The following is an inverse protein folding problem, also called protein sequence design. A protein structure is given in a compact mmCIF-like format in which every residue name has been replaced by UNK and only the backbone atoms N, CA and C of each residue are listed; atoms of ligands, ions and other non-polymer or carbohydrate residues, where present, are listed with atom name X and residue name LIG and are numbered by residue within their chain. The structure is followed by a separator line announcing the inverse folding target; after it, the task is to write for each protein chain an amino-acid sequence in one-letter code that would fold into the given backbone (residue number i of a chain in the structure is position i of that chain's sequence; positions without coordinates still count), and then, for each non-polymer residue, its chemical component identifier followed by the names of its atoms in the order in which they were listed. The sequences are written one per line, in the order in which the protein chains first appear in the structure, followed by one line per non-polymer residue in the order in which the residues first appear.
data_IF_455855005604
#
_entry.id   IF_455855005604
#
_cell.length_a   1.000
_cell.length_b   1.000
_cell.length_c   1.000
_cell.angle_alpha   90.00
_cell.angle_beta   90.00
_cell.angle_gamma   90.00
#
_symmetry.space_group_name_H-M   'P 1'
#
loop_
_entity.id
_entity.type
_entity.pdbx_description
1 polymer ?
#
# COMPACT_ATOMS: atom_id res chain seq x y z
N UNK A 1 0.13 -16.31 -7.31
CA UNK A 1 1.37 -15.67 -7.53
C UNK A 1 2.05 -16.45 -9.14
N UNK A 2 2.17 -17.46 -9.38
CA UNK A 2 2.89 -17.87 -11.25
C UNK A 2 1.54 -17.19 -12.21
N UNK A 3 0.80 -17.04 -12.06
CA UNK A 3 -0.30 -16.22 -13.14
C UNK A 3 -0.19 -14.76 -12.64
N UNK A 4 -0.30 -13.76 -11.65
CA UNK A 4 0.29 -12.86 -11.51
C UNK A 4 1.75 -12.61 -12.79
N UNK A 5 2.89 -13.01 -11.82
CA UNK A 5 4.01 -12.97 -12.79
C UNK A 5 4.16 -13.04 -13.73
N UNK A 6 3.46 -14.29 -14.35
CA UNK A 6 3.63 -14.34 -15.92
C UNK A 6 2.57 -13.67 -16.69
N UNK A 7 1.73 -13.51 -16.11
CA UNK A 7 0.84 -11.73 -16.80
C UNK A 7 1.49 -10.34 -16.82
N UNK A 8 2.59 -10.35 -15.90
CA UNK A 8 3.70 -9.42 -15.75
C UNK A 8 4.10 -9.66 -17.33
N UNK A 9 5.26 -10.96 -17.24
CA UNK A 9 6.09 -10.87 -18.50
C UNK A 9 5.90 -10.91 -19.57
N UNK A 10 4.35 -11.16 -19.86
CA UNK A 10 3.63 -10.86 -21.30
C UNK A 10 3.53 -9.53 -22.01
N UNK A 11 2.85 -8.65 -20.39
CA UNK A 11 2.60 -7.15 -20.40
C UNK A 11 3.78 -6.84 -21.11
N UNK A 12 5.23 -6.79 -19.92
CA UNK A 12 6.64 -6.21 -21.04
C UNK A 12 6.78 -6.70 -21.83
N UNK A 13 6.32 -7.85 -23.04
CA UNK A 13 6.63 -8.59 -24.09
C UNK A 13 6.05 -7.70 -24.81
N UNK A 14 4.93 -7.68 -24.59
CA UNK A 14 3.97 -6.35 -26.03
C UNK A 14 4.27 -4.89 -25.66
N UNK A 15 5.08 -4.52 -24.26
CA UNK A 15 5.53 -3.17 -24.06
C UNK A 15 6.69 -2.56 -25.02
N UNK A 16 6.87 -2.22 -26.21
CA UNK A 16 7.69 -2.00 -27.06
C UNK A 16 7.81 -0.78 -28.08
N UNK A 17 6.89 0.53 -27.49
CA UNK A 17 7.25 1.74 -27.75
C UNK A 17 6.74 2.67 -26.86
N UNK A 18 6.88 3.57 -26.50
CA UNK A 18 7.92 4.59 -27.24
C UNK A 18 9.16 3.70 -26.73
N UNK A 19 9.58 3.53 -25.71
CA UNK A 19 10.75 2.38 -25.76
C UNK A 19 10.30 1.21 -24.48
N UNK A 20 11.08 -0.06 -24.74
CA UNK A 20 10.57 -0.87 -23.29
C UNK A 20 10.37 -0.72 -22.37
N UNK A 21 9.82 -1.29 -21.49
CA UNK A 21 9.76 -1.48 -19.70
C UNK A 21 11.36 -2.44 -19.71
N UNK A 22 12.09 -2.17 -18.70
CA UNK A 22 13.45 -3.24 -18.32
C UNK A 22 12.52 -3.99 -16.92
N UNK A 23 12.22 -5.29 -17.77
CA UNK A 23 11.99 -5.90 -16.09
C UNK A 23 12.91 -5.73 -14.78
N UNK A 24 12.77 -5.51 -13.62
CA UNK A 24 13.45 -6.05 -12.70
C UNK A 24 13.16 -6.86 -11.81
N UNK A 25 13.86 -7.78 -11.48
CA UNK A 25 13.59 -8.97 -10.86
C UNK A 25 14.20 -8.41 -9.21
N UNK A 26 13.23 -9.66 -8.40
CA UNK A 26 13.41 -9.20 -7.25
C UNK A 26 13.21 -10.63 -5.96
N UNK A 27 13.85 -10.57 -5.44
CA UNK A 27 13.61 -11.81 -4.25
C UNK A 27 12.45 -11.84 -3.23
N UNK A 28 12.26 -10.65 -3.14
CA UNK A 28 10.85 -10.78 -2.47
C UNK A 28 9.42 -11.29 -2.81
N UNK A 29 8.84 -11.58 -2.18
CA UNK A 29 7.28 -11.57 -2.77
C UNK A 29 6.38 -10.68 -2.69
N UNK A 30 5.66 -9.24 -3.39
CA UNK A 30 4.95 -8.30 -3.02
C UNK A 30 4.01 -8.05 -3.88
N UNK A 31 3.12 -7.41 -3.26
CA UNK A 31 1.48 -6.82 -3.88
C UNK A 31 1.33 -5.55 -3.91
N UNK A 32 1.13 -5.11 -5.18
CA UNK A 32 0.61 -3.49 -4.83
C UNK A 32 -0.09 -3.21 -3.80
N UNK A 33 -0.77 -3.64 -3.48
CA UNK A 33 -1.94 -3.01 -2.09
C UNK A 33 -1.20 -3.11 -0.80
N UNK A 34 0.03 -4.01 -0.41
CA UNK A 34 1.19 -4.09 0.09
C UNK A 34 1.68 -2.56 0.33
N UNK A 35 1.94 -1.50 -0.92
CA UNK A 35 2.60 0.12 -1.07
C UNK A 35 1.87 0.99 -1.12
N UNK A 36 2.02 2.01 -0.10
CA UNK A 36 2.05 3.03 -0.44
C UNK A 36 3.13 3.99 -0.46
N UNK A 37 3.08 4.61 -1.58
CA UNK A 37 4.44 5.66 -1.36
C UNK A 37 4.66 7.17 -2.00
N UNK A 38 5.25 7.97 -1.34
CA UNK A 38 5.03 9.25 -1.35
C UNK A 38 5.58 9.76 -2.80
N UNK A 39 6.22 9.26 -3.21
CA UNK A 39 6.87 9.68 -4.54
C UNK A 39 8.43 10.66 -3.97
N UNK A 40 8.66 11.04 -2.66
CA UNK A 40 9.45 11.57 -1.99
C UNK A 40 10.79 10.97 -1.06
N UNK A 41 10.42 9.76 -1.28
CA UNK A 41 11.40 8.56 -0.36
C UNK A 41 10.74 7.93 0.39
N UNK A 42 9.36 8.28 0.92
CA UNK A 42 8.78 6.93 2.16
C UNK A 42 7.64 6.31 1.93
N UNK A 43 7.64 4.79 2.34
CA UNK A 43 7.51 4.03 2.15
C UNK A 43 6.25 3.66 3.11
N UNK A 44 5.19 3.44 2.81
CA UNK A 44 3.79 3.18 4.23
C UNK A 44 3.75 1.64 3.89
N UNK A 45 4.13 0.82 4.78
CA UNK A 45 4.00 -0.50 4.66
C UNK A 45 3.02 -1.34 6.04
N UNK A 46 2.01 -2.46 5.90
CA UNK A 46 1.81 -3.23 6.93
C UNK A 46 3.32 -4.09 7.33
N UNK A 47 3.56 -4.25 8.21
CA UNK A 47 4.71 -5.71 8.35
C UNK A 47 3.91 -6.97 8.52
N UNK A 48 3.03 -7.75 8.65
CA UNK A 48 2.24 -8.53 8.36
C UNK A 48 1.99 -9.16 6.91
N UNK A 49 1.92 -8.31 5.77
CA UNK A 49 1.35 -8.30 4.88
C UNK A 49 2.82 -8.56 3.77
N UNK A 50 3.72 -7.79 4.64
CA UNK A 50 4.78 -8.38 3.47
C UNK A 50 5.86 -9.28 4.44
N UNK A 51 6.27 -9.51 5.69
CA UNK A 51 7.36 -10.11 6.08
C UNK A 51 7.38 -11.27 6.58
N UNK A 52 5.91 -11.79 6.72
CA UNK A 52 5.40 -12.89 7.14
C UNK A 52 5.82 -14.15 6.23
N UNK A 53 6.29 -15.47 7.21
CA UNK A 53 6.36 -16.59 6.57
C UNK A 53 5.95 -16.90 5.46
N UNK A 54 4.14 -16.62 5.02
CA UNK A 54 3.53 -17.13 4.16
C UNK A 54 3.86 -16.09 3.10
N UNK A 55 4.57 -15.20 2.73
CA UNK A 55 4.94 -14.01 1.84
C UNK A 55 6.22 -14.53 1.56
N UNK A 56 7.20 -14.30 2.61
CA UNK A 56 8.60 -13.91 2.63
C UNK A 56 8.90 -14.81 3.56
N UNK A 57 9.60 -15.98 3.06
CA UNK A 57 9.59 -17.19 4.01
C UNK A 57 11.79 -17.38 4.03
N UNK A 58 12.33 -17.20 5.16
CA UNK A 58 13.70 -16.96 5.45
C UNK A 58 13.99 -15.48 5.49
N UNK A 59 13.16 -14.64 4.89
CA UNK A 59 14.10 -13.32 4.71
C UNK A 59 13.56 -12.14 6.01
N UNK A 60 14.72 -11.94 6.37
CA UNK A 60 14.84 -10.97 7.57
C UNK A 60 14.28 -9.70 6.87
N UNK A 61 13.81 -9.25 7.93
CA UNK A 61 13.58 -7.49 7.69
C UNK A 61 13.68 -6.57 6.96
N UNK A 62 15.77 -6.74 7.45
CA UNK A 62 16.62 -5.36 6.85
C UNK A 62 16.70 -6.35 5.24
N UNK A 63 16.67 -7.58 5.25
CA UNK A 63 16.75 -7.70 3.81
C UNK A 63 15.89 -7.09 3.08
N UNK A 64 14.12 -7.31 3.58
CA UNK A 64 13.39 -6.97 2.86
C UNK A 64 13.38 -5.18 2.40
N UNK A 65 13.66 -4.92 3.77
CA UNK A 65 13.58 -3.26 3.93
C UNK A 65 14.92 -2.68 2.45
N UNK A 66 15.82 -3.55 2.49
CA UNK A 66 16.85 -2.68 1.82
C UNK A 66 16.79 -2.99 0.07
N UNK A 67 15.55 -4.62 -0.42
CA UNK A 67 15.35 -4.82 -1.59
C UNK A 67 14.34 -3.42 -1.68
N UNK A 68 13.23 -3.42 -0.82
CA UNK A 68 12.25 -2.09 -0.96
C UNK A 68 12.84 -0.87 -1.37
N UNK A 69 13.96 -0.57 -0.79
CA UNK A 69 14.97 0.79 -1.37
C UNK A 69 15.72 0.75 -2.59
N UNK A 70 16.32 -0.35 -2.82
CA UNK A 70 16.71 -0.63 -4.50
C UNK A 70 15.55 -1.16 -5.63
N UNK A 71 14.52 -0.84 -5.10
CA UNK A 71 13.36 -1.81 -6.15
C UNK A 71 12.59 -0.01 -6.19
N UNK A 72 12.25 0.55 -5.13
CA UNK A 72 11.06 2.48 -5.15
C UNK A 72 11.95 3.31 -4.90
N UNK A 73 13.15 3.30 -4.58
CA UNK A 73 13.69 4.34 -4.63
C UNK A 73 13.88 4.87 -2.66
N UNK A 74 13.05 4.53 -2.00
CA UNK A 74 12.74 5.16 -0.57
C UNK A 74 13.99 5.38 0.28
N UNK A 75 13.97 5.79 1.09
CA UNK A 75 14.39 6.44 2.15
C UNK A 75 14.18 5.74 3.50
N UNK A 76 12.93 5.98 3.86
CA UNK A 76 12.31 5.98 4.81
C UNK A 76 11.03 4.70 4.57
N UNK A 77 10.82 4.08 5.56
CA UNK A 77 9.54 2.88 5.51
C UNK A 77 9.18 3.13 6.93
N UNK A 78 8.00 3.66 7.01
CA UNK A 78 7.15 3.46 7.95
C UNK A 78 6.13 2.04 8.12
N UNK A 79 6.75 1.42 9.44
CA UNK A 79 5.72 0.21 9.28
C UNK A 79 4.52 0.19 10.67
N UNK A 80 3.57 -0.16 9.96
CA UNK A 80 2.63 -0.12 10.50
C UNK A 80 2.33 -2.01 11.07
N UNK A 81 1.19 -2.43 12.37
CA UNK A 81 1.76 -3.98 12.62
C UNK A 81 1.19 -4.98 11.65
N UNK A 82 0.21 -4.31 10.91
CA UNK A 82 -1.14 -5.49 10.32
C UNK A 82 -1.80 -6.38 11.22
N UNK A 83 -2.79 -7.32 10.44
CA UNK A 83 -2.99 -8.91 11.17
C UNK A 83 -3.15 -9.95 10.47
N UNK A 84 -2.07 -10.83 11.15
CA UNK A 84 -2.40 -12.74 10.39
C UNK A 84 -3.37 -12.68 10.35
N UNK A 85 -3.99 -13.49 9.18
CA UNK A 85 -5.12 -14.08 8.50
C UNK A 85 -6.62 -13.49 9.32
N UNK A 86 -6.60 -12.10 9.22
CA UNK A 86 -7.69 -11.58 9.45
C UNK A 86 -8.37 -10.70 8.08
N UNK A 87 -7.92 -10.60 7.05
CA UNK A 87 -8.38 -10.75 5.54
C UNK A 87 -7.90 -11.80 4.89
N UNK A 88 -7.74 -11.43 3.42
CA UNK A 88 -7.07 -12.47 2.63
C UNK A 88 -5.82 -11.72 2.30
N UNK A 89 -5.80 -10.56 2.83
CA UNK A 89 -3.80 -10.07 2.48
C UNK A 89 -3.25 -9.68 3.56
N UNK A 90 -3.55 -10.36 4.96
CA UNK A 90 -2.90 -9.86 5.98
C UNK A 90 -2.65 -8.45 6.85
N UNK A 91 -3.93 -7.84 6.34
CA UNK A 91 -3.79 -6.26 6.08
C UNK A 91 -3.14 -5.31 5.10
N UNK A 92 -3.30 -4.99 4.36
CA UNK A 92 -2.77 -4.31 2.93
C UNK A 92 -3.31 -3.10 2.96
N UNK A 93 -1.78 -2.14 2.97
CA UNK A 93 -2.09 -0.79 3.19
C UNK A 93 -3.05 0.21 2.66
N UNK A 94 -2.93 -0.29 1.68
CA UNK A 94 -4.43 0.31 0.36
C UNK A 94 -5.39 0.40 0.69
N UNK A 95 -6.05 -0.43 1.51
CA UNK A 95 -7.04 -0.30 2.31
C UNK A 95 -7.26 0.74 3.60
N UNK A 96 -5.83 0.63 4.00
CA UNK A 96 -6.22 1.18 5.54
C UNK A 96 -5.33 3.00 5.56
N UNK A 97 -4.73 2.97 4.76
CA UNK A 97 -3.81 4.58 4.66
C UNK A 97 -3.35 4.67 3.39
N UNK A 98 -3.45 5.80 2.86
CA UNK A 98 -3.13 6.26 1.31
C UNK A 98 -2.24 7.61 1.18
N UNK A 99 -1.53 7.73 0.91
CA UNK A 99 -1.01 9.62 0.40
C UNK A 99 -1.66 9.97 -1.01
N UNK A 100 -2.17 11.22 -0.13
CA UNK A 100 -3.01 12.17 -0.96
C UNK A 100 -1.35 13.12 -1.68
N UNK A 101 -0.47 13.67 -1.03
CA UNK A 101 0.84 13.93 -1.74
C UNK A 101 1.44 13.88 -0.69
N UNK A 102 2.45 14.25 -0.79
CA UNK A 102 3.71 13.83 0.42
C UNK A 102 3.59 14.89 1.98
N UNK A 103 3.42 14.23 2.90
CA UNK A 103 3.18 14.54 4.25
C UNK A 103 1.91 14.39 4.37
N UNK A 104 0.57 14.36 3.64
CA UNK A 104 -0.77 13.69 3.88
C UNK A 104 -1.21 12.91 3.30
N UNK A 105 -1.69 12.19 4.24
CA UNK A 105 -2.50 11.17 3.74
C UNK A 105 -4.00 11.16 4.35
N UNK A 106 -4.92 9.84 3.38
CA UNK A 106 -6.09 9.93 3.97
C UNK A 106 -6.41 8.67 5.00
N UNK A 107 -6.68 8.30 5.94
CA UNK A 107 -6.77 6.99 7.21
C UNK A 107 -8.50 6.44 6.92
N UNK A 108 -8.53 5.18 6.85
CA UNK A 108 -9.88 4.58 6.79
C UNK A 108 -10.25 4.89 8.05
N UNK A 109 -11.21 5.38 8.51
CA UNK A 109 -12.34 4.94 9.68
C UNK A 109 -13.17 3.54 9.45
N UNK A 110 -12.55 2.75 10.51
CA UNK A 110 -14.18 1.38 10.64
C UNK A 110 -15.47 2.44 11.32
N UNK A 111 -16.16 1.72 10.30
CA UNK A 111 -17.62 2.16 10.88
C UNK A 111 -17.64 1.55 12.44
N UNK A 112 -18.35 2.42 12.92
CA UNK A 112 -19.07 2.19 14.27
C UNK A 112 -19.45 0.75 14.93
N UNK A 113 -19.89 0.17 13.87
CA UNK A 113 -20.54 -1.44 14.32
C UNK A 113 -19.16 -2.56 13.68
N UNK A 114 -17.54 -1.69 13.25
CA UNK A 114 -16.92 -3.04 12.94
C UNK A 114 -16.11 -4.02 14.33
N UNK A 115 -15.98 -5.17 13.98
CA UNK A 115 -15.38 -5.18 14.44
C UNK A 115 -14.05 -5.15 15.58
N UNK A 116 -13.96 -5.22 16.91
CA UNK A 116 -12.96 -4.93 17.70
C UNK A 116 -11.41 -4.46 16.80
N UNK A 117 -11.38 -5.59 16.21
CA UNK A 117 -9.60 -5.80 15.39
C UNK A 117 -9.48 -4.84 14.60
N UNK A 118 -10.42 -4.43 13.60
CA UNK A 118 -10.37 -3.23 12.75
C UNK A 118 -10.00 -2.20 13.52
N UNK A 119 -10.61 -1.39 14.14
CA UNK A 119 -10.81 -0.29 15.32
C UNK A 119 -9.17 -0.42 16.15
N UNK A 120 -8.57 -1.41 16.25
CA UNK A 120 -7.34 -1.43 17.10
C UNK A 120 -6.10 -1.28 15.64
N UNK A 121 -6.69 -1.73 14.23
CA UNK A 121 -5.86 -1.08 13.36
C UNK A 121 -5.83 0.22 13.44
N UNK A 122 -6.89 0.60 13.02
CA UNK A 122 -7.01 2.09 12.85
C UNK A 122 -6.24 2.84 13.98
N UNK A 123 -6.72 2.82 15.05
CA UNK A 123 -5.69 3.01 16.22
C UNK A 123 -4.51 3.30 16.01
N UNK A 124 -3.47 2.04 15.68
CA UNK A 124 -2.22 1.61 15.87
C UNK A 124 -1.63 2.40 14.57
N UNK A 125 -2.49 2.29 13.56
CA UNK A 125 -2.06 3.72 12.45
C UNK A 125 -2.00 4.83 12.55
N UNK A 126 -3.45 5.44 12.91
CA UNK A 126 -3.12 6.70 13.31
C UNK A 126 -2.03 7.18 14.91
N UNK A 127 -1.96 6.00 15.33
CA UNK A 127 -0.90 6.71 16.41
C UNK A 127 0.52 6.57 16.08
N UNK A 128 0.70 6.36 14.74
CA UNK A 128 2.04 5.76 14.67
C UNK A 128 2.48 6.86 13.46
N UNK A 129 1.21 7.05 12.91
CA UNK A 129 1.22 8.80 12.07
C UNK A 129 1.80 9.08 12.63
N UNK A 130 0.74 10.13 13.72
CA UNK A 130 0.93 11.23 14.84
C UNK A 130 2.32 10.86 15.40
N UNK A 131 3.23 9.65 15.56
CA UNK A 131 4.21 9.95 16.45
C UNK A 131 5.46 10.25 15.09
N UNK A 132 4.73 10.19 14.15
CA UNK A 132 5.84 9.72 12.95
C UNK A 132 6.56 10.70 12.16
N UNK A 133 7.69 11.13 10.95
CA UNK A 133 7.98 12.00 10.56
C UNK A 133 8.23 11.12 9.23
N UNK A 134 7.84 11.62 7.59
CA UNK A 134 8.27 11.33 6.19
C UNK A 134 9.77 11.42 5.96
N UNK A 135 10.44 10.69 5.06
CA UNK A 135 11.78 10.71 4.62
C UNK A 135 12.53 12.60 4.48
N UNK A 136 11.27 13.46 4.25
CA UNK A 136 11.93 14.41 4.44
C UNK A 136 11.53 15.62 5.87
N UNK A 137 11.41 14.58 7.13
CA UNK A 137 10.85 15.49 8.06
C UNK A 137 9.61 15.61 8.24
N UNK A 138 8.94 15.93 7.40
CA UNK A 138 7.56 16.48 7.88
C UNK A 138 6.80 15.52 8.24
N UNK A 139 5.83 15.98 9.33
CA UNK A 139 4.40 15.55 10.19
C UNK A 139 3.77 15.08 8.95
N UNK A 140 2.86 14.06 9.72
CA UNK A 140 1.95 13.88 8.88
C UNK A 140 0.56 14.71 8.59
N UNK A 141 -0.21 15.31 8.02
CA UNK A 141 -1.48 16.08 7.87
C UNK A 141 -2.36 14.47 7.75
N UNK A 142 -3.29 14.23 8.21
CA UNK A 142 -4.43 13.29 8.59
C UNK A 142 -5.58 12.92 8.14
N UNK A 143 -6.34 12.98 7.27
CA UNK A 143 -7.46 12.90 6.21
C UNK A 143 -8.40 11.42 6.96
N UNK A 144 -9.18 11.44 7.92
CA UNK A 144 -10.00 10.43 7.96
C UNK A 144 -11.23 10.59 6.97
N UNK A 145 -11.86 9.36 6.57
CA UNK A 145 -12.78 8.75 5.75
C UNK A 145 -13.51 7.81 6.77
N UNK A 146 -15.19 8.03 6.37
CA UNK A 146 -15.35 7.10 7.12
C UNK A 146 -15.85 6.06 6.77
N UNK A 147 -15.96 4.94 6.66
CA UNK A 147 -16.17 3.56 5.92
C UNK A 147 -17.72 3.71 5.49
N UNK A 148 -18.34 2.73 4.49
CA UNK A 148 -19.63 2.98 4.14
C UNK A 148 -20.09 1.65 5.28
N UNK A 149 -21.70 1.96 5.39
CA UNK A 149 -22.42 0.69 6.91
C UNK A 149 -22.01 -0.18 6.01
N UNK A 150 -21.62 -1.45 6.62
CA UNK A 150 -21.87 -2.89 6.25
C UNK A 150 -23.18 -3.18 6.12
N UNK A 151 -24.47 -2.74 6.41
CA UNK A 151 -25.87 -3.26 6.51
C UNK A 151 -26.23 -2.70 4.55
N UNK A 152 -25.30 -1.59 3.94
CA UNK A 152 -25.63 -1.34 2.63
C UNK A 152 -26.04 -2.79 1.51
N UNK A 153 -24.95 -3.73 2.47
CA UNK A 153 -24.92 -4.76 1.36
C UNK A 153 -25.67 -5.90 1.51
N UNK A 154 -26.51 -5.61 2.55
CA UNK A 154 -27.53 -7.34 2.89
C UNK A 154 -26.71 -8.13 3.50
N UNK A 155 -27.71 -9.43 3.41
CA UNK A 155 -27.22 -10.70 3.32
C UNK A 155 -26.23 -11.10 2.26
N UNK A 156 -24.98 -10.91 2.85
CA UNK A 156 -24.11 -11.73 1.95
C UNK A 156 -23.38 -13.48 2.17
N UNK A 157 -23.39 -13.63 1.19
CA UNK A 157 -23.65 -15.36 1.04
C UNK A 157 -22.06 -16.21 1.12
N UNK A 158 -20.88 -14.68 1.52
CA UNK A 158 -19.73 -15.01 1.67
C UNK A 158 -19.32 -14.53 3.04
N UNK A 159 -17.95 -14.83 3.50
CA UNK A 159 -17.17 -13.87 4.47
C UNK A 159 -17.45 -12.28 4.18
N UNK A 160 -17.75 -11.37 5.13
CA UNK A 160 -17.53 -9.95 4.94
C UNK A 160 -16.67 -9.27 3.81
N UNK A 161 -17.36 -8.51 3.33
CA UNK A 161 -15.64 -7.73 2.24
C UNK A 161 -15.25 -7.24 3.03
N UNK A 162 -13.79 -6.63 2.63
CA UNK A 162 -13.21 -5.84 3.14
C UNK A 162 -14.01 -4.07 2.51
N UNK A 163 -14.26 -3.40 2.92
CA UNK A 163 -15.04 -2.07 2.53
C UNK A 163 -14.11 -1.21 2.70
N UNK A 164 -13.87 -0.22 2.32
CA UNK A 164 -13.42 1.00 2.14
C UNK A 164 -13.05 1.91 0.85
N UNK A 165 -12.97 3.26 1.35
CA UNK A 165 -13.51 4.08 0.59
C UNK A 165 -11.90 4.28 -0.31
N UNK A 166 -10.98 3.65 0.33
CA UNK A 166 -9.20 4.51 0.41
C UNK A 166 -8.85 3.19 -1.05
N UNK A 167 -9.77 2.10 -1.55
CA UNK A 167 -9.23 1.15 -2.68
C UNK A 167 -9.71 2.04 -3.96
N UNK A 168 -9.44 3.46 -3.83
CA UNK A 168 -9.59 4.52 -5.06
C UNK A 168 -8.27 4.95 -6.20
N UNK A 169 -7.91 4.81 -6.95
CA UNK A 169 -6.88 4.81 -7.73
C UNK A 169 -7.12 6.80 -8.15
N UNK A 170 -5.83 7.02 -8.05
CA UNK A 170 -5.88 8.64 -8.73
C UNK A 170 -5.14 8.79 -10.08
N UNK A 171 -6.02 9.07 -10.99
CA UNK A 171 -5.98 8.84 -12.64
C UNK A 171 -5.50 10.35 -12.87
N UNK A 172 -4.09 10.69 -12.78
CA UNK A 172 -3.39 11.76 -13.23
C UNK A 172 -1.91 10.70 -14.36
N UNK A 173 -2.52 10.91 -15.24
CA UNK A 173 -1.62 10.94 -16.64
C UNK A 173 -1.22 11.98 -17.82
N UNK A 174 -0.12 12.54 -17.57
CA UNK A 174 0.34 13.22 -18.78
C UNK A 174 0.06 14.51 -18.94
N UNK A 175 0.25 15.98 -18.25
CA UNK A 175 0.55 16.88 -18.33
C UNK A 175 1.58 17.75 -18.10
N UNK A 176 2.94 17.50 -18.43
CA UNK A 176 3.97 18.58 -18.49
C UNK A 176 4.80 17.92 -18.85
N UNK A 177 4.98 17.64 -19.93
CA UNK A 177 6.49 17.72 -21.09
C UNK A 177 6.18 18.15 -21.85
N UNK A 178 6.02 19.33 -22.36
CA UNK A 178 6.00 20.06 -23.32
C UNK A 178 6.38 21.68 -23.49
N UNK A 179 7.69 21.95 -22.46
CA UNK A 179 8.24 22.84 -23.29
C UNK A 179 10.08 23.16 -22.95
N UNK A 180 10.55 22.68 -22.73
CA UNK A 180 11.97 23.25 -23.26
C UNK A 180 12.54 22.52 -24.36
N UNK A 181 12.78 23.17 -25.79
CA UNK A 181 13.21 23.31 -26.73
C UNK A 181 12.67 24.72 -27.31
N UNK A 182 13.08 25.86 -27.57
CA UNK A 182 14.45 26.17 -28.38
C UNK A 182 14.75 27.89 -27.72
#
# INVERSE_FOLDING_TARGET
MEENGSFARKVIEFDVLPSPVTLVESQIRLEGGALAVDGEGTLLATENSIINQNRNPGLSKTTIETELRRLLGVEKIIWFPGRKDLDVTDVHVDAEVNFVRPGVVVLSRPHSSAPKAWVEIYEEIRDILGQSADAKGRSFEVHEVDEPSPKIFGILSYDEPTINHENFSFREWMAHYSSVRR
#
